data_IF_454643974062
#
_entry.id   IF_454643974062
#
_cell.length_a   1.000
_cell.length_b   1.000
_cell.length_c   1.000
_cell.angle_alpha   90.00
_cell.angle_beta   90.00
_cell.angle_gamma   90.00
#
_symmetry.space_group_name_H-M   'P 1'
#
loop_
_entity.id
_entity.type
_entity.pdbx_description
1 polymer ?
#
# COMPACT_ATOMS: atom_id res chain seq x y z
N UNK A 1 -10.15 -9.18 0.02
CA UNK A 1 -8.92 -8.52 1.07
C UNK A 1 -8.38 -6.74 0.09
N UNK A 2 -8.61 -6.17 0.76
CA UNK A 2 -8.56 -4.68 0.10
C UNK A 2 -7.46 -3.73 1.19
N UNK A 3 -6.61 -3.22 -0.06
CA UNK A 3 -5.55 -2.48 0.71
C UNK A 3 -6.05 -1.37 1.86
N UNK A 4 -5.52 -0.83 2.96
CA UNK A 4 -6.67 -0.48 3.92
C UNK A 4 -5.97 1.26 3.33
N UNK A 5 -4.87 1.70 2.37
CA UNK A 5 -4.89 3.30 1.39
C UNK A 5 -5.66 3.35 0.86
N UNK A 6 -6.97 4.15 1.15
CA UNK A 6 -8.08 4.61 0.37
C UNK A 6 -8.23 5.04 -0.90
N UNK A 7 -6.84 5.83 -1.66
CA UNK A 7 -6.22 5.74 -3.03
C UNK A 7 -5.34 4.53 -3.73
N UNK A 8 -5.14 3.53 -2.92
CA UNK A 8 -4.47 2.71 -3.64
C UNK A 8 -5.26 1.55 -4.70
N UNK A 9 -4.88 1.33 -5.52
CA UNK A 9 -5.48 0.12 -6.78
C UNK A 9 -5.77 -0.70 -6.00
N UNK A 10 -5.15 -1.61 -5.04
CA UNK A 10 -5.72 -2.24 -4.64
C UNK A 10 -6.64 -2.20 -3.38
N UNK A 11 -7.29 -1.07 -3.27
CA UNK A 11 -8.25 -0.97 -2.29
C UNK A 11 -9.41 -1.04 -2.56
N UNK A 12 -9.95 -0.91 -4.01
CA UNK A 12 -11.08 -0.63 -5.14
C UNK A 12 -11.36 -2.07 -5.98
N UNK A 13 -11.29 -3.24 -5.22
CA UNK A 13 -11.19 -4.50 -5.91
C UNK A 13 -10.79 -4.36 -7.28
N UNK A 14 -9.09 -3.92 -7.33
CA UNK A 14 -8.91 -4.28 -8.24
C UNK A 14 -7.25 -4.86 -7.70
N UNK A 15 -7.29 -6.08 -7.58
CA UNK A 15 -6.04 -6.56 -7.14
C UNK A 15 -4.83 -6.73 -7.98
N UNK A 16 -3.95 -5.89 -8.07
CA UNK A 16 -2.85 -6.00 -8.85
C UNK A 16 -2.13 -7.18 -8.28
N UNK A 17 -2.42 -8.24 -9.42
CA UNK A 17 -1.36 -9.87 -8.92
C UNK A 17 0.27 -9.13 -8.45
N UNK A 18 0.19 -10.27 -7.93
CA UNK A 18 1.56 -10.57 -7.41
C UNK A 18 2.01 -9.26 -6.15
N UNK A 19 0.75 -8.45 -5.41
CA UNK A 19 1.24 -7.61 -4.43
C UNK A 19 0.01 -8.57 -3.15
N UNK A 20 1.29 -8.72 -2.10
CA UNK A 20 0.98 -9.33 -1.10
C UNK A 20 0.24 -8.33 0.23
N UNK A 21 -0.41 -8.38 0.95
CA UNK A 21 -1.28 -8.22 2.43
C UNK A 21 -0.49 -8.00 3.38
N UNK A 22 0.26 -7.01 3.74
CA UNK A 22 0.66 -7.31 5.27
C UNK A 22 -0.06 -6.59 6.44
N UNK A 23 0.00 -7.18 6.88
CA UNK A 23 -0.38 -6.78 8.87
C UNK A 23 -0.09 -5.96 9.30
N UNK A 24 -0.63 -5.05 9.98
CA UNK A 24 -0.50 -3.95 10.85
C UNK A 24 0.74 -4.77 11.62
N UNK A 25 1.06 -3.97 12.56
CA UNK A 25 1.77 -4.37 13.61
C UNK A 25 1.68 -3.67 14.68
N UNK A 26 0.77 -4.63 15.52
CA UNK A 26 -0.34 -4.14 16.16
C UNK A 26 0.40 -4.58 17.96
N UNK A 27 0.97 -5.18 18.37
CA UNK A 27 1.33 -6.10 20.06
C UNK A 27 3.15 -6.54 19.45
N UNK A 28 3.85 -6.92 18.60
CA UNK A 28 5.17 -7.31 18.58
C UNK A 28 5.79 -5.80 18.35
N UNK A 29 5.92 -4.92 17.37
CA UNK A 29 6.51 -4.05 17.65
C UNK A 29 6.05 -2.77 17.43
N UNK A 30 5.47 -2.15 18.32
CA UNK A 30 5.29 -0.69 18.98
C UNK A 30 5.83 0.75 17.82
N UNK A 31 7.01 0.29 17.81
CA UNK A 31 7.66 1.51 17.05
C UNK A 31 7.86 1.12 15.33
N UNK A 32 7.45 0.30 14.91
CA UNK A 32 6.89 -0.06 13.70
C UNK A 32 5.65 0.30 13.55
N UNK A 33 4.78 -0.11 14.61
CA UNK A 33 3.38 0.13 14.39
C UNK A 33 3.68 1.58 14.04
N UNK A 34 3.92 2.22 15.19
CA UNK A 34 3.89 4.41 14.91
C UNK A 34 4.93 4.66 13.86
N UNK A 35 5.75 3.86 13.52
CA UNK A 35 6.18 4.33 12.32
C UNK A 35 5.45 4.34 10.87
N UNK A 36 4.75 3.17 11.20
CA UNK A 36 3.50 3.21 9.97
C UNK A 36 2.44 3.50 9.95
N UNK A 37 1.96 4.43 11.08
CA UNK A 37 0.79 5.35 11.21
C UNK A 37 1.30 6.53 10.63
N UNK A 38 2.62 7.24 11.81
CA UNK A 38 3.08 8.16 11.12
C UNK A 38 3.47 8.60 9.49
N UNK A 39 3.59 7.46 9.03
CA UNK A 39 3.70 7.58 7.30
C UNK A 39 2.38 7.57 6.47
N UNK A 40 1.40 7.06 7.33
CA UNK A 40 -0.10 7.40 6.90
C UNK A 40 -0.65 8.61 6.87
N UNK A 41 -0.41 9.34 8.27
CA UNK A 41 -0.82 10.38 8.49
C UNK A 41 -0.21 11.15 7.77
N UNK A 42 1.19 11.47 7.31
CA UNK A 42 2.22 12.20 7.01
C UNK A 42 1.41 12.58 5.19
N UNK A 43 1.09 10.92 4.69
CA UNK A 43 0.65 10.86 3.50
C UNK A 43 -0.74 11.13 3.09
N UNK A 44 -1.96 11.22 4.25
CA UNK A 44 -3.32 11.56 4.19
C UNK A 44 -3.93 12.32 5.57
N UNK A 45 -4.28 13.49 5.65
CA UNK A 45 -4.32 14.17 6.83
C UNK A 45 -5.69 13.29 7.54
N UNK A 46 -6.40 13.13 6.72
CA UNK A 46 -7.86 12.60 7.20
C UNK A 46 -8.22 10.98 7.03
N UNK A 47 -7.11 10.35 7.25
CA UNK A 47 -7.28 8.93 7.08
C UNK A 47 -7.67 8.41 8.37
N UNK A 48 -8.29 7.26 8.46
CA UNK A 48 -9.05 6.55 9.45
C UNK A 48 -7.80 5.93 9.38
N UNK A 49 -7.63 5.58 11.17
CA UNK A 49 -6.62 4.96 12.05
C UNK A 49 -7.16 3.11 11.52
N UNK A 50 -5.79 2.48 11.24
CA UNK A 50 -6.47 0.94 10.97
C UNK A 50 -6.96 0.10 12.08
N UNK A 51 -7.44 -0.88 11.86
CA UNK A 51 -8.10 -2.09 12.70
C UNK A 51 -6.87 -3.35 12.45
N UNK A 52 -7.12 -4.14 13.67
CA UNK A 52 -6.50 -5.26 13.88
C UNK A 52 -6.75 -5.97 12.42
N UNK A 53 -7.66 -6.05 11.48
CA UNK A 53 -8.02 -6.63 10.20
C UNK A 53 -7.41 -5.67 9.44
N UNK A 54 -7.51 -4.53 9.61
CA UNK A 54 -6.62 -3.82 8.58
C UNK A 54 -5.44 -4.66 7.49
N UNK A 55 -5.32 -4.02 6.38
CA UNK A 55 -4.15 -4.76 5.77
C UNK A 55 -3.91 -3.56 4.26
N UNK A 56 -2.13 -3.61 4.47
CA UNK A 56 -1.34 -2.97 3.97
C UNK A 56 -0.75 -3.82 2.67
N UNK A 57 -0.69 -3.08 1.30
CA UNK A 57 -0.66 -3.91 -0.03
C UNK A 57 1.04 -3.48 0.44
N UNK A 58 2.54 -4.85 -0.10
CA UNK A 58 3.79 -4.76 0.20
C UNK A 58 3.91 -3.32 -1.32
N UNK A 59 3.10 -2.84 -2.02
CA UNK A 59 3.52 -2.47 -3.15
C UNK A 59 3.50 -0.79 -2.30
N UNK A 60 3.11 -0.45 -1.20
CA UNK A 60 3.34 0.66 -0.61
C UNK A 60 4.76 1.08 0.41
N UNK A 61 5.60 0.20 0.18
CA UNK A 61 6.62 -0.22 0.94
C UNK A 61 8.28 -0.42 0.07
N UNK A 62 7.79 -0.13 -1.67
CA UNK A 62 9.18 -0.26 -2.47
C UNK A 62 8.86 1.08 -2.92
N UNK A 63 9.90 1.98 -2.90
CA UNK A 63 9.95 2.82 -4.06
C UNK A 63 11.58 2.94 -4.70
N UNK A 64 11.35 2.82 -6.26
CA UNK A 64 12.30 2.22 -6.77
C UNK A 64 13.62 3.13 -6.58
N UNK A 65 13.44 4.31 -6.15
CA UNK A 65 14.75 5.40 -6.05
C UNK A 65 15.03 5.41 -4.32
N UNK A 66 14.39 4.65 -3.57
CA UNK A 66 14.63 4.72 -1.90
C UNK A 66 15.31 3.92 -1.40
N UNK A 67 16.63 3.97 -0.54
CA UNK A 67 17.24 4.00 0.47
C UNK A 67 16.22 3.23 1.65
N UNK A 68 15.07 2.41 0.96
CA UNK A 68 14.49 1.99 2.22
C UNK A 68 14.87 0.55 2.46
N UNK A 69 14.90 0.90 3.92
CA UNK A 69 15.43 -1.07 4.00
C UNK A 69 14.11 -2.10 3.19
N UNK A 70 14.68 -3.13 2.46
CA UNK A 70 13.84 -3.96 1.91
C UNK A 70 13.54 -5.22 2.69
N UNK A 71 14.37 -5.45 3.94
CA UNK A 71 14.21 -6.15 4.99
C UNK A 71 12.99 -5.89 5.86
N UNK A 72 11.65 -6.50 6.08
CA UNK A 72 10.71 -6.35 6.51
C UNK A 72 10.71 -6.62 7.59
N UNK A 73 12.12 -7.51 8.39
CA UNK A 73 12.51 -7.53 10.17
C UNK A 73 13.02 -5.94 10.42
N UNK A 74 13.63 -5.44 9.54
CA UNK A 74 14.31 -4.04 9.66
C UNK A 74 12.81 -3.10 10.83
N UNK A 75 13.26 -1.93 11.79
CA UNK A 75 12.61 -1.95 12.85
C UNK A 75 12.00 -0.55 11.81
N UNK A 76 12.65 0.46 10.49
CA UNK A 76 12.53 1.34 9.78
C UNK A 76 11.97 0.88 8.85
N UNK A 77 11.42 -0.23 8.55
CA UNK A 77 10.78 -1.14 7.71
C UNK A 77 9.35 -0.34 7.96
N UNK A 78 8.50 0.43 6.78
CA UNK A 78 7.44 1.08 6.59
C UNK A 78 6.82 1.53 5.64
N UNK A 79 5.71 1.65 5.04
CA UNK A 79 5.14 2.29 3.98
C UNK A 79 5.74 3.61 3.76
N UNK A 80 6.47 4.15 2.38
CA UNK A 80 7.01 5.12 1.70
C UNK A 80 6.13 5.97 0.70
N UNK A 81 5.43 5.01 0.55
CA UNK A 81 4.75 5.30 -0.92
C UNK A 81 3.40 5.48 -0.60
N UNK A 82 2.25 6.64 -0.75
CA UNK A 82 1.04 6.88 -0.81
C UNK A 82 0.84 7.71 -2.25
N UNK A 83 0.51 7.56 -3.42
CA UNK A 83 0.22 8.21 -4.34
C UNK A 83 -0.85 9.36 -4.39
N UNK A 84 -0.66 10.14 -4.19
CA UNK A 84 -2.24 11.32 -4.53
C UNK A 84 -2.58 10.98 -5.98
N UNK A 85 -2.96 9.61 -6.46
CA UNK A 85 -3.65 9.83 -7.30
C UNK A 85 -5.32 10.69 -7.41
N UNK A 86 -5.43 11.43 -8.94
CA UNK A 86 -6.78 11.78 -8.88
C UNK A 86 -7.60 10.55 -9.32
N UNK A 87 -8.72 10.65 -9.23
CA UNK A 87 -9.98 9.91 -9.06
C UNK A 87 -9.88 9.52 -10.88
N UNK A 88 -9.61 10.59 -11.85
CA UNK A 88 -9.65 10.05 -13.26
C UNK A 88 -8.19 9.41 -13.40
N UNK A 89 -6.87 9.77 -13.12
CA UNK A 89 -5.47 8.53 -12.68
C UNK A 89 -6.11 7.17 -12.26
N UNK A 90 -6.51 7.21 -11.13
CA UNK A 90 -7.16 6.06 -10.35
C UNK A 90 -7.67 5.03 -11.85
N UNK A 91 -8.68 5.77 -12.41
CA UNK A 91 -8.97 5.23 -13.93
C UNK A 91 -8.52 5.00 -14.96
N UNK A 92 -7.49 5.56 -15.28
CA UNK A 92 -6.83 5.31 -16.32
C UNK A 92 -5.79 4.26 -16.21
N UNK A 93 -5.27 4.42 -14.90
CA UNK A 93 -4.25 3.08 -14.10
C UNK A 93 -5.59 1.80 -13.89
N UNK A 94 -6.56 2.00 -13.76
CA UNK A 94 -7.60 0.32 -13.80
C UNK A 94 -7.66 0.26 -15.83
N UNK A 95 -7.87 0.99 -16.34
CA UNK A 95 -7.60 0.64 -17.40
C UNK A 95 -6.55 0.22 -18.13
N UNK A 96 -5.53 0.52 -18.08
CA UNK A 96 -4.42 -0.06 -18.37
C UNK A 96 -4.16 -1.42 -18.18
N UNK A 97 -4.36 -1.81 -16.25
CA UNK A 97 -4.04 -2.68 -15.65
C UNK A 97 -4.80 -3.69 -16.50
N UNK A 98 -6.25 -3.77 -17.03
CA UNK A 98 -6.95 -4.52 -17.03
C UNK A 98 -6.45 -4.77 -18.61
N UNK A 99 -5.89 -4.39 -19.65
CA UNK A 99 -5.48 -4.12 -20.64
C UNK A 99 -4.32 -5.30 -20.68
N UNK A 100 -3.43 -4.81 -20.04
CA UNK A 100 -2.24 -6.09 -19.84
C UNK A 100 -2.73 -7.41 -19.18
N UNK A 101 -3.84 -7.72 -18.43
CA UNK A 101 -3.83 -8.66 -18.15
C UNK A 101 -4.87 -9.83 -18.95
N UNK A 102 -5.28 -8.95 -19.86
CA UNK A 102 -5.78 -9.74 -21.02
C UNK A 102 -4.92 -10.01 -22.00
N UNK A 103 -3.59 -9.42 -22.49
CA UNK A 103 -2.52 -9.84 -23.03
C UNK A 103 -1.58 -10.50 -22.76
N UNK A 104 -1.44 -10.62 -21.58
CA UNK A 104 -0.91 -12.00 -20.92
C UNK A 104 -1.72 -13.38 -20.75
N UNK A 105 -2.67 -13.03 -21.31
CA UNK A 105 -3.55 -14.78 -21.68
C UNK A 105 -3.27 -14.90 -23.31
N UNK A 106 -2.64 -14.56 -23.96
CA UNK A 106 -2.50 -15.23 -25.51
C UNK A 106 -1.41 -15.58 -25.77
#
# INVERSE_FOLDING_TARGET
>A
MECFVKDCPNHSGMTVEGLRFLEFPWKRDLLKHDAWIGSLAAGYEDHPSPSSESRICNGHFFRKDSAASLDPEHPSYKPLFFPSMSKEEIKQLRKSCRERLHQVKK
#
